data_IF_699874064067
#
_entry.id   IF_699874064067
#
_cell.length_a   1.000
_cell.length_b   1.000
_cell.length_c   1.000
_cell.angle_alpha   90.00
_cell.angle_beta   90.00
_cell.angle_gamma   90.00
#
_symmetry.space_group_name_H-M   'P 1'
#
loop_
_entity.id
_entity.type
_entity.pdbx_description
1 polymer ?
#
# COMPACT_ATOMS: atom_id res chain seq x y z
N UNK A 1 13.21 -4.79 -15.67
CA UNK A 1 12.44 -4.86 -14.77
C UNK A 1 11.71 -3.83 -14.22
N UNK A 2 12.31 -2.71 -13.75
CA UNK A 2 11.79 -1.37 -12.62
C UNK A 2 10.71 -0.85 -13.69
N UNK A 3 10.63 -0.87 -14.77
CA UNK A 3 9.18 -0.60 -15.02
C UNK A 3 8.30 -0.96 -14.40
N UNK A 4 7.94 -2.47 -14.76
CA UNK A 4 7.28 -3.49 -14.11
C UNK A 4 6.34 -3.31 -12.73
N UNK A 5 7.40 -2.95 -11.92
CA UNK A 5 7.73 -3.05 -10.59
C UNK A 5 6.84 -1.82 -10.40
N UNK A 6 6.99 -0.61 -11.12
CA UNK A 6 6.36 0.44 -10.96
C UNK A 6 4.88 0.90 -11.29
N UNK A 7 4.99 -0.36 -12.56
CA UNK A 7 3.46 -0.44 -13.04
C UNK A 7 2.74 -1.14 -11.74
N UNK A 8 2.96 -1.86 -10.94
CA UNK A 8 2.60 -3.03 -9.93
C UNK A 8 2.42 -1.70 -8.70
N UNK A 9 3.24 -1.37 -8.38
CA UNK A 9 3.50 -0.54 -7.14
C UNK A 9 2.15 0.73 -7.42
N UNK A 10 2.24 1.21 -8.80
CA UNK A 10 0.98 2.27 -8.95
C UNK A 10 -0.54 1.33 -8.85
N UNK A 11 -0.63 0.01 -9.56
CA UNK A 11 -1.52 -0.46 -9.33
C UNK A 11 -2.02 -0.98 -7.79
N UNK A 12 -1.43 -1.41 -7.11
CA UNK A 12 -1.62 -1.42 -5.89
C UNK A 12 -2.26 -0.31 -5.12
N UNK A 13 -1.32 0.87 -5.13
CA UNK A 13 -1.43 2.50 -4.72
C UNK A 13 -3.17 2.65 -5.15
N UNK A 14 -3.48 2.47 -6.21
CA UNK A 14 -5.29 2.92 -6.69
C UNK A 14 -5.60 1.74 -6.40
N UNK A 15 -5.58 0.81 -5.78
CA UNK A 15 -6.83 0.07 -4.52
C UNK A 15 -6.61 0.19 -3.65
N UNK A 16 -5.32 0.16 -3.33
CA UNK A 16 -5.76 1.05 -1.45
C UNK A 16 -6.26 2.40 -1.22
N UNK A 17 -6.17 3.23 -2.09
CA UNK A 17 -6.60 4.36 -2.25
C UNK A 17 -8.09 4.11 -2.45
N UNK A 18 -9.00 3.28 -3.45
CA UNK A 18 -10.53 2.80 -3.59
C UNK A 18 -10.76 2.05 -2.36
N UNK A 19 -10.37 1.57 -1.31
CA UNK A 19 -10.36 0.71 -0.24
C UNK A 19 -10.70 2.11 0.75
N UNK A 20 -9.19 2.47 0.98
CA UNK A 20 -9.71 4.06 1.68
C UNK A 20 -10.88 5.07 1.53
N UNK A 21 -11.08 5.79 0.32
CA UNK A 21 -12.52 5.67 0.12
C UNK A 21 -13.92 5.26 0.88
N UNK A 22 -13.66 3.83 0.42
CA UNK A 22 -14.85 2.85 1.12
C UNK A 22 -15.20 2.82 2.34
N UNK A 23 -13.71 3.21 3.17
CA UNK A 23 -13.87 3.01 4.81
C UNK A 23 -14.51 4.12 5.20
N UNK A 24 -13.33 5.94 4.40
CA UNK A 24 -14.05 7.07 4.54
C UNK A 24 -15.39 7.37 4.71
N UNK A 25 -15.95 6.52 3.46
CA UNK A 25 -17.79 6.43 3.55
C UNK A 25 -18.37 5.73 4.27
N UNK A 26 -17.83 4.74 4.80
CA UNK A 26 -18.35 3.94 5.75
C UNK A 26 -18.30 4.24 7.16
N UNK A 27 -17.47 4.90 7.27
CA UNK A 27 -17.07 5.75 9.15
C UNK A 27 -17.80 6.76 9.57
N UNK A 28 -18.55 6.80 10.10
CA UNK A 28 -18.90 8.04 11.00
C UNK A 28 -18.03 8.55 11.87
N UNK A 29 -17.57 9.66 11.78
CA UNK A 29 -15.84 10.98 12.26
C UNK A 29 -15.70 9.78 13.43
N UNK A 30 -14.05 9.50 13.44
CA UNK A 30 -13.17 9.70 14.63
C UNK A 30 -12.13 8.05 14.65
N UNK A 31 -12.33 6.99 13.39
CA UNK A 31 -11.72 6.23 13.19
C UNK A 31 -10.14 6.17 12.55
N UNK A 32 -9.21 5.64 13.30
CA UNK A 32 -8.19 5.42 12.55
C UNK A 32 -8.44 3.97 11.68
N UNK A 33 -9.17 3.88 11.26
CA UNK A 33 -9.57 2.44 10.46
C UNK A 33 -9.19 2.88 8.71
N UNK A 34 -9.16 4.09 8.91
CA UNK A 34 -8.06 4.21 7.06
C UNK A 34 -6.85 3.95 7.06
N UNK A 35 -6.37 3.68 8.08
CA UNK A 35 -4.62 2.97 7.95
C UNK A 35 -4.85 1.54 7.54
N UNK A 36 -5.57 1.01 8.06
CA UNK A 36 -5.69 -0.52 8.29
C UNK A 36 -5.39 -1.20 6.59
N UNK A 37 -5.42 -0.41 5.68
CA UNK A 37 -5.40 -1.28 3.91
C UNK A 37 -4.07 -0.79 3.78
N UNK A 38 -3.54 0.06 4.42
CA UNK A 38 -1.60 0.51 4.21
C UNK A 38 -0.64 -0.04 5.24
N UNK A 39 -1.25 -0.29 6.23
CA UNK A 39 -0.42 -1.28 6.68
C UNK A 39 -0.48 -2.72 6.95
N UNK A 40 -1.58 -3.16 6.51
CA UNK A 40 -1.50 -4.65 6.00
C UNK A 40 -0.61 -4.63 4.99
N UNK A 41 -0.25 -3.86 3.64
CA UNK A 41 0.06 -3.56 2.29
C UNK A 41 1.92 -3.58 2.91
N UNK A 42 1.97 -2.41 3.96
CA UNK A 42 3.25 -2.26 4.09
C UNK A 42 3.69 -3.72 4.65
N UNK A 43 2.79 -4.29 5.58
CA UNK A 43 3.30 -5.56 6.01
C UNK A 43 4.07 -6.85 5.19
N UNK A 44 2.64 -6.74 4.56
CA UNK A 44 2.97 -8.03 3.54
C UNK A 44 4.29 -7.03 2.37
N UNK A 45 4.47 -6.36 2.22
CA UNK A 45 5.66 -5.86 1.46
C UNK A 45 7.39 -6.37 1.84
N UNK A 46 7.34 -6.49 3.85
CA UNK A 46 8.06 -6.32 4.14
C UNK A 46 8.12 -8.08 4.30
N UNK A 47 7.25 -8.82 4.36
CA UNK A 47 7.27 -10.07 4.31
C UNK A 47 8.17 -10.64 3.11
N UNK A 48 7.63 -9.54 2.26
CA UNK A 48 8.08 -10.80 0.41
C UNK A 48 9.39 -10.05 0.29
N UNK A 49 10.17 -9.01 0.90
CA UNK A 49 11.47 -8.41 0.62
C UNK A 49 11.91 -9.19 1.65
N UNK A 50 11.85 -9.32 2.61
CA UNK A 50 12.89 -10.63 3.39
C UNK A 50 13.08 -11.86 2.59
N UNK A 51 11.50 -12.11 2.17
CA UNK A 51 11.43 -13.72 1.51
C UNK A 51 12.82 -13.48 0.18
N UNK A 52 12.77 -12.74 -0.34
CA UNK A 52 13.47 -12.53 -1.23
C UNK A 52 15.26 -12.52 -1.08
N UNK A 53 15.13 -12.44 0.10
CA UNK A 53 17.07 -11.64 0.76
C UNK A 53 17.77 -13.86 1.06
N UNK A 54 16.10 -14.69 0.91
CA UNK A 54 16.22 -16.29 1.06
C UNK A 54 16.51 -17.22 0.23
N UNK A 55 16.23 -16.56 -1.01
CA UNK A 55 16.05 -17.14 -2.62
C UNK A 55 15.55 -16.16 -3.95
N UNK A 56 15.57 -16.51 -5.17
CA UNK A 56 14.92 -15.65 -6.04
C UNK A 56 13.54 -16.46 -6.47
N UNK A 57 13.19 -16.05 -5.77
CA UNK A 57 11.62 -16.33 -6.01
C UNK A 57 10.76 -15.36 -7.15
N UNK A 58 10.61 -15.86 -7.97
CA UNK A 58 9.51 -14.78 -9.09
C UNK A 58 8.05 -15.01 -8.82
N UNK A 59 7.29 -14.26 -9.35
CA UNK A 59 5.77 -14.26 -9.52
C UNK A 59 5.25 -13.68 -10.32
N UNK A 60 4.76 -13.97 -11.26
CA UNK A 60 4.13 -12.68 -12.83
C UNK A 60 5.51 -12.35 -13.36
N UNK A 61 6.33 -12.92 -13.45
CA UNK A 61 7.42 -12.04 -14.06
C UNK A 61 8.43 -10.65 -13.31
N UNK A 62 8.08 -10.99 -11.63
CA UNK A 62 8.86 -10.10 -10.72
C UNK A 62 9.21 -10.94 -9.76
N UNK A 63 10.26 -10.46 -9.80
CA UNK A 63 10.62 -10.91 -7.89
C UNK A 63 10.33 -10.75 -7.02
N UNK A 64 10.36 -11.54 -6.05
CA UNK A 64 9.49 -11.02 -4.79
C UNK A 64 10.18 -10.20 -4.11
N UNK A 65 11.26 -9.19 -4.01
CA UNK A 65 12.19 -8.29 -4.03
C UNK A 65 11.35 -7.26 -4.82
N UNK A 66 11.21 -7.08 -5.65
CA UNK A 66 10.08 -6.14 -6.51
C UNK A 66 8.81 -5.98 -6.16
N UNK A 67 7.82 -7.37 -6.02
CA UNK A 67 6.70 -6.82 -5.20
C UNK A 67 6.53 -6.32 -3.44
N UNK A 68 7.99 -6.69 -2.98
CA UNK A 68 8.50 -6.57 -2.11
C UNK A 68 8.30 -4.86 -2.08
N UNK A 69 9.14 -4.05 -2.82
CA UNK A 69 9.29 -3.12 -3.27
C UNK A 69 8.08 -2.02 -4.26
N UNK A 70 7.20 -3.17 -4.59
CA UNK A 70 6.63 -2.21 -5.34
C UNK A 70 4.76 -2.07 -3.80
N UNK A 71 5.03 -2.98 -2.96
CA UNK A 71 4.14 -2.91 -2.00
C UNK A 71 4.54 -1.77 -0.85
N UNK A 72 5.47 -1.80 -0.23
CA UNK A 72 6.21 -1.02 0.46
C UNK A 72 5.73 0.94 -0.18
N UNK A 73 6.43 0.92 -1.11
CA UNK A 73 6.46 2.17 -1.86
C UNK A 73 4.47 2.44 -2.21
N UNK A 74 4.15 1.79 -2.40
CA UNK A 74 2.70 2.19 -2.59
C UNK A 74 1.92 2.08 -1.13
N UNK A 75 2.13 1.10 -0.23
CA UNK A 75 2.09 1.85 1.32
C UNK A 75 1.77 2.86 2.03
N UNK A 76 3.29 3.63 1.79
CA UNK A 76 4.00 4.53 2.02
C UNK A 76 3.22 5.64 1.50
N UNK A 77 3.53 5.87 0.05
CA UNK A 77 2.23 6.80 -0.51
C UNK A 77 0.85 6.95 -0.20
N UNK A 78 0.17 5.66 -0.07
CA UNK A 78 -1.05 5.31 0.86
C UNK A 78 -1.61 6.03 1.57
N UNK A 79 -0.06 6.05 2.70
CA UNK A 79 -0.50 6.54 3.87
C UNK A 79 -0.25 7.72 4.24
N UNK A 80 0.44 8.59 3.36
CA UNK A 80 0.94 9.83 2.66
C UNK A 80 -0.74 10.73 2.55
N UNK A 81 -1.27 9.88 1.71
CA UNK A 81 -2.36 10.40 1.03
C UNK A 81 -3.70 10.36 2.15
N UNK A 82 -3.72 9.50 2.84
CA UNK A 82 -4.52 8.98 4.49
C UNK A 82 -4.54 9.87 5.33
N UNK A 83 -3.22 10.78 5.10
CA UNK A 83 -2.95 11.64 6.70
C UNK A 83 -3.36 13.12 6.28
N UNK A 84 -3.21 13.71 4.93
CA UNK A 84 -3.76 14.66 3.91
C UNK A 84 -5.74 14.49 4.33
N UNK A 85 -6.26 13.25 3.89
CA UNK A 85 -7.39 13.34 4.11
C UNK A 85 -8.24 13.06 5.22
N UNK A 86 -7.48 13.13 6.17
CA UNK A 86 -7.80 12.73 7.51
C UNK A 86 -7.56 14.36 8.07
N UNK A 87 -6.39 14.81 7.88
CA UNK A 87 -6.36 16.27 8.72
C UNK A 87 -7.69 17.48 7.85
N UNK A 88 -8.20 17.01 6.34
CA UNK A 88 -9.13 17.67 5.74
C UNK A 88 -9.82 17.35 6.78
N UNK A 89 -10.63 16.19 7.02
CA UNK A 89 -11.80 15.86 7.79
C UNK A 89 -12.02 16.04 9.19
N UNK A 90 -10.96 16.15 9.70
CA UNK A 90 -10.79 17.08 11.26
C UNK A 90 -10.62 18.08 11.80
N UNK A 91 -10.64 18.86 10.32
CA UNK A 91 -10.42 20.49 10.50
C UNK A 91 -11.59 21.28 9.71
N UNK A 92 -12.35 20.71 9.35
CA UNK A 92 -13.88 20.95 8.84
C UNK A 92 -14.76 20.79 9.83
#
# INVERSE_FOLDING_TARGET
>A
MFNLALVIGISILVVIMLINIVITLATSDGGYGIYVPAAIVFAAGIVMAVIATFGKIEMFGLGFGGWGGASLFAAAIGTIVTSIVETYRHSA
#
